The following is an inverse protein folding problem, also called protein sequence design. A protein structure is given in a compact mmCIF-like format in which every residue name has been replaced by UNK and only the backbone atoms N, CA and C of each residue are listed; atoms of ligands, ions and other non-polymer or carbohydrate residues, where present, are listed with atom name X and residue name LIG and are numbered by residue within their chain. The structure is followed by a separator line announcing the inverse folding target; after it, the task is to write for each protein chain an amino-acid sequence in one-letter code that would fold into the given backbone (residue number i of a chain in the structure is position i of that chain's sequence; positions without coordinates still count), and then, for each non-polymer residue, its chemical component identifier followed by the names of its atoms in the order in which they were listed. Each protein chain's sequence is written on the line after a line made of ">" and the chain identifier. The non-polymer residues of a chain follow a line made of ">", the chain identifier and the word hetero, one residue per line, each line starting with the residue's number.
data_IF_356049897411
#
_entry.id   IF_356049897411
#
_cell.length_a   1.000
_cell.length_b   1.000
_cell.length_c   1.000
_cell.angle_alpha   90.00
_cell.angle_beta   90.00
_cell.angle_gamma   90.00
#
_symmetry.space_group_name_H-M   'P 1'
#
loop_
_entity.id
_entity.type
_entity.pdbx_description
1 polymer ?
#
# COMPACT_ATOMS: atom_id res chain seq x y z
N UNK A 1 -2.35 0.34 10.67
CA UNK A 1 -2.65 0.61 8.75
C UNK A 1 -3.20 1.78 8.21
N UNK A 2 -2.47 2.19 7.01
CA UNK A 2 -2.89 3.74 6.44
C UNK A 2 -3.25 3.19 5.12
N UNK A 3 -4.09 3.44 4.48
CA UNK A 3 -4.55 3.24 3.13
C UNK A 3 -4.31 5.12 2.76
N UNK A 4 -3.27 5.07 1.61
CA UNK A 4 -3.12 6.18 1.15
C UNK A 4 -3.30 6.03 -0.24
N UNK A 5 -4.84 7.26 -0.47
CA UNK A 5 -5.55 6.66 -1.87
C UNK A 5 -4.94 7.97 -3.30
N UNK A 6 -5.17 7.85 -4.46
CA UNK A 6 -5.00 9.10 -5.28
C UNK A 6 -5.78 10.27 -4.85
N UNK A 7 -4.98 11.18 -5.11
CA UNK A 7 -5.96 12.88 -4.60
C UNK A 7 -5.60 13.56 -3.25
N UNK A 8 -4.16 12.63 -2.54
CA UNK A 8 -3.98 12.95 -1.45
C UNK A 8 -4.76 12.52 -0.05
N UNK A 9 -5.52 11.49 -0.55
CA UNK A 9 -6.28 10.70 0.97
C UNK A 9 -6.07 10.08 1.59
N UNK A 10 -6.27 10.35 2.67
CA UNK A 10 -5.74 8.54 3.40
C UNK A 10 -6.33 8.72 4.69
N UNK A 11 -7.00 7.02 4.56
CA UNK A 11 -7.53 6.66 5.60
C UNK A 11 -7.07 5.11 6.59
N UNK A 12 -7.76 5.28 7.73
CA UNK A 12 -6.95 4.59 8.43
C UNK A 12 -8.35 3.14 8.60
N UNK A 13 -7.33 1.96 8.28
CA UNK A 13 -8.06 0.76 8.18
C UNK A 13 -7.98 0.08 9.13
N UNK A 14 -8.37 -0.79 9.64
CA UNK A 14 -8.72 -2.18 10.17
C UNK A 14 -9.04 -3.38 9.86
N UNK A 15 -8.90 -4.48 10.05
CA UNK A 15 -8.96 -5.72 9.67
C UNK A 15 -9.62 -6.18 9.76
N UNK A 16 -11.31 -6.85 9.28
CA UNK A 16 -12.67 -7.32 9.62
C UNK A 16 -12.49 -8.32 10.90
N UNK A 17 -11.30 -9.24 10.72
CA UNK A 17 -11.13 -10.07 11.88
C UNK A 17 -10.67 -9.72 13.43
N UNK A 18 -10.27 -8.29 13.20
CA UNK A 18 -9.39 -7.49 14.08
C UNK A 18 -7.86 -7.92 14.82
N UNK A 19 -6.97 -8.57 13.55
CA UNK A 19 -6.47 -9.46 14.00
C UNK A 19 -5.21 -8.79 12.99
N UNK A 20 -5.86 -9.28 11.73
CA UNK A 20 -4.41 -9.16 10.54
C UNK A 20 -5.34 -8.95 9.20
N UNK A 21 -4.60 -8.15 7.99
CA UNK A 21 -5.60 -8.12 7.10
C UNK A 21 -5.63 -8.73 5.89
N UNK A 22 -6.47 -9.70 5.28
CA UNK A 22 -6.54 -11.20 4.80
C UNK A 22 -5.90 -10.61 3.37
N UNK A 23 -5.63 -11.67 2.72
CA UNK A 23 -4.94 -11.09 0.91
C UNK A 23 -6.19 -10.46 0.33
N UNK A 24 -7.09 -11.32 0.62
CA UNK A 24 -8.51 -10.71 -0.12
C UNK A 24 -8.98 -9.63 0.34
N UNK A 25 -8.48 -8.75 1.41
CA UNK A 25 -8.98 -7.34 2.25
C UNK A 25 -7.66 -6.75 0.93
N UNK A 26 -6.85 -6.86 0.72
CA UNK A 26 -5.39 -6.22 0.39
C UNK A 26 -5.90 -5.97 -1.02
N UNK A 27 -6.27 -7.09 -1.83
CA UNK A 27 -6.62 -7.18 -2.89
C UNK A 27 -7.50 -5.98 -3.20
N UNK A 28 -8.93 -5.60 -2.44
CA UNK A 28 -9.79 -5.44 -3.04
C UNK A 28 -9.31 -3.85 -2.46
N UNK A 29 -8.26 -3.43 -1.34
CA UNK A 29 -8.03 -2.54 -0.80
C UNK A 29 -6.85 -1.59 -2.01
N UNK A 30 -6.28 -2.21 -2.54
CA UNK A 30 -5.47 -1.71 -4.03
C UNK A 30 -6.07 -1.99 -5.00
N UNK A 31 -6.99 -2.90 -5.30
CA UNK A 31 -8.09 -2.47 -6.55
C UNK A 31 -6.91 -3.51 -7.58
N UNK A 32 -6.52 -4.64 -7.12
CA UNK A 32 -5.37 -5.55 -7.93
C UNK A 32 -4.59 -6.67 -6.90
N UNK A 33 -3.92 -7.24 -7.91
CA UNK A 33 -2.97 -8.17 -7.57
C UNK A 33 -2.20 -7.82 -6.46
N UNK A 34 -1.62 -8.46 -5.53
CA UNK A 34 -1.17 -7.40 -4.55
C UNK A 34 0.60 -7.77 -4.26
N UNK A 35 0.56 -6.68 -4.90
CA UNK A 35 2.52 -7.16 -4.45
C UNK A 35 3.13 -6.64 -2.55
N UNK A 36 3.67 -7.21 -2.66
CA UNK A 36 4.15 -6.99 -0.91
C UNK A 36 5.88 -6.69 -0.98
N UNK A 37 5.72 -5.28 -0.64
CA UNK A 37 7.01 -4.49 -0.71
C UNK A 37 7.77 -4.39 0.90
N UNK A 38 8.89 -4.92 1.19
CA UNK A 38 9.91 -4.49 2.06
C UNK A 38 9.94 -3.31 2.58
N UNK A 39 10.31 -2.42 3.84
CA UNK A 39 10.24 -1.48 3.88
C UNK A 39 11.29 -1.21 4.98
N UNK A 40 12.08 -0.43 5.44
CA UNK A 40 12.95 -0.22 6.97
C UNK A 40 12.30 -0.56 8.11
N UNK A 41 12.76 -1.38 8.89
CA UNK A 41 12.35 -2.17 10.16
C UNK A 41 11.39 -3.15 9.65
N UNK A 42 9.77 -3.20 10.43
CA UNK A 42 9.15 -4.13 10.43
C UNK A 42 8.00 -3.64 9.57
N UNK A 43 8.47 -2.67 8.68
CA UNK A 43 7.28 -2.14 7.53
C UNK A 43 7.70 -2.26 6.55
N UNK A 44 6.09 -2.80 5.83
CA UNK A 44 5.75 -3.02 4.49
C UNK A 44 4.43 -2.12 3.37
N UNK A 45 4.52 -2.48 2.29
CA UNK A 45 3.69 -1.79 1.75
C UNK A 45 2.98 -2.70 0.82
N UNK A 46 1.83 -2.16 0.64
CA UNK A 46 0.69 -3.54 -0.28
C UNK A 46 0.21 -2.42 -1.63
N UNK A 47 0.39 -2.94 -2.95
CA UNK A 47 -0.02 -2.37 -3.81
C UNK A 47 -0.24 -2.98 -4.95
N UNK A 48 -1.21 -2.22 -6.53
CA UNK A 48 -1.36 -3.61 -7.37
C UNK A 48 -0.18 -3.79 -7.99
N UNK A 49 0.04 -4.64 -7.74
CA UNK A 49 1.50 -5.48 -8.94
C UNK A 49 1.58 -4.76 -10.65
N UNK A 50 0.56 -4.66 -10.98
CA UNK A 50 -0.06 -4.44 -12.40
C UNK A 50 -0.02 -3.18 -12.56
N UNK A 51 -0.27 -2.34 -11.68
CA UNK A 51 -1.04 -0.85 -11.39
C UNK A 51 0.38 0.05 -12.56
N UNK A 52 1.00 -0.03 -12.38
CA UNK A 52 1.72 0.63 -13.85
C UNK A 52 1.19 0.20 -15.13
N UNK A 53 1.22 -0.74 -15.39
CA UNK A 53 0.53 -1.53 -16.36
C UNK A 53 -0.47 -1.16 -17.23
N UNK A 54 -1.69 -0.84 -15.80
CA UNK A 54 -3.23 -0.64 -16.11
C UNK A 54 -3.07 1.20 -16.57
N UNK A 55 -1.93 1.53 -16.43
CA UNK A 55 -1.84 2.97 -16.32
C UNK A 55 -2.45 3.82 -14.52
N UNK A 56 -2.64 2.89 -13.87
CA UNK A 56 -3.09 3.66 -12.64
C UNK A 56 -2.72 5.34 -12.57
N UNK A 57 -3.37 6.05 -12.01
CA UNK A 57 -2.60 7.54 -11.16
C UNK A 57 -1.62 7.66 -10.48
N UNK A 58 -0.89 8.51 -10.50
CA UNK A 58 -0.07 8.65 -9.46
C UNK A 58 -0.02 9.27 -8.47
N UNK A 59 0.21 8.75 -7.17
CA UNK A 59 0.19 8.48 -5.65
C UNK A 59 1.37 9.20 -5.37
N UNK A 60 1.45 10.70 -5.16
CA UNK A 60 2.31 11.07 -4.51
C UNK A 60 2.89 10.78 -3.17
N UNK A 61 1.68 10.83 -2.10
CA UNK A 61 1.83 11.15 -0.84
C UNK A 61 2.78 9.23 -0.69
N UNK A 62 1.87 8.32 -1.15
CA UNK A 62 2.15 7.25 -0.74
C UNK A 62 3.75 7.02 -1.63
N UNK A 63 4.14 7.73 -2.08
CA UNK A 63 6.20 7.69 -2.90
C UNK A 63 6.45 8.25 -1.60
N UNK A 64 5.96 9.52 -1.56
CA UNK A 64 6.66 10.65 -0.21
C UNK A 64 6.71 9.60 0.55
N UNK A 65 5.87 8.75 1.32
CA UNK A 65 5.70 7.90 2.55
C UNK A 65 6.48 7.01 2.07
N UNK A 66 6.58 6.17 1.24
CA UNK A 66 7.79 5.13 0.95
C UNK A 66 8.99 5.40 1.26
N UNK A 67 9.28 6.38 0.53
CA UNK A 67 10.87 7.18 0.70
C UNK A 67 11.03 7.25 1.70
N UNK A 68 10.21 8.19 2.59
CA UNK A 68 10.84 8.44 4.05
C UNK A 68 10.85 7.37 5.25
N UNK A 69 10.17 5.82 4.48
CA UNK A 69 10.51 4.44 5.26
C UNK A 69 11.56 3.76 4.12
N UNK A 70 12.70 4.70 3.27
CA UNK A 70 13.63 3.62 2.83
C UNK A 70 13.16 3.10 1.39
N UNK A 71 12.34 2.86 0.94
CA UNK A 71 11.92 2.40 -0.83
C UNK A 71 12.77 3.53 -1.37
N UNK A 72 13.48 3.13 -2.39
CA UNK A 72 14.32 3.56 -3.79
C UNK A 72 13.36 3.68 -4.59
N UNK A 73 12.36 2.99 -4.89
CA UNK A 73 11.67 2.90 -6.33
C UNK A 73 11.51 4.26 -6.33
N UNK A 74 10.69 4.45 -7.97
CA UNK A 74 10.65 5.51 -8.89
C UNK A 74 9.38 6.50 -8.38
N UNK A 75 8.14 5.77 -8.69
CA UNK A 75 6.80 6.26 -7.96
C UNK A 75 5.98 4.66 -7.66
N UNK A 76 4.70 5.41 -6.97
CA UNK A 76 3.57 4.25 -6.70
C UNK A 76 2.45 4.67 -7.42
N UNK A 77 1.49 4.35 -8.21
CA UNK A 77 0.54 3.92 -8.68
C UNK A 77 -0.65 3.74 -7.91
N UNK A 78 -1.87 4.29 -7.62
CA UNK A 78 -3.44 3.80 -7.32
C UNK A 78 -3.70 3.82 -5.96
N UNK A 79 -3.70 2.82 -4.90
CA UNK A 79 -4.13 2.70 -3.49
C UNK A 79 -2.87 2.13 -3.00
N UNK A 80 -1.87 2.54 -1.98
CA UNK A 80 -1.04 1.82 -1.20
C UNK A 80 -1.81 1.50 0.11
N UNK A 81 -1.62 0.75 0.59
CA UNK A 81 -1.63 0.04 1.85
C UNK A 81 -0.24 0.42 3.00
N UNK A 82 -0.68 0.98 3.56
CA UNK A 82 1.21 0.79 4.69
C UNK A 82 0.34 0.22 5.90
N UNK A 83 1.90 -1.19 6.43
CA UNK A 83 1.35 -1.76 8.01
C UNK A 83 2.78 -2.17 8.17
N UNK A 84 2.51 -2.88 9.43
CA UNK A 84 3.95 -3.79 9.80
C UNK A 84 3.64 -5.15 9.04
N UNK A 85 4.83 -5.90 9.28
CA UNK A 85 4.79 -7.33 8.26
C UNK A 85 3.99 -8.15 9.41
N UNK A 86 3.51 -7.63 10.68
CA UNK A 86 3.16 -9.02 11.26
C UNK A 86 1.12 -7.91 11.30
N UNK A 87 0.87 -7.33 10.57
CA UNK A 87 -0.30 -7.12 10.62
C UNK A 87 -0.75 -7.58 9.02
N UNK A 88 -0.01 -8.19 8.15
CA UNK A 88 -0.51 -9.01 7.13
C UNK A 88 0.07 -10.96 7.65
#
# INVERSE_FOLDING_TARGET
>A
MKLYEVGCIIKEVQPKNGVKITLEEAQALVDGYVELVHLDDDNILLCDEEGLLKHKPINTLATIQARGLGWKGSYLVGSVLFLKDKEF
#
